data_IF_179278533989
#
_entry.id   IF_179278533989
#
_cell.length_a   1.000
_cell.length_b   1.000
_cell.length_c   1.000
_cell.angle_alpha   90.00
_cell.angle_beta   90.00
_cell.angle_gamma   90.00
#
_symmetry.space_group_name_H-M   'P 1'
#
loop_
_entity.id
_entity.type
_entity.pdbx_description
1 polymer ?
#
# COMPACT_ATOMS: atom_id res chain seq x y z
N UNK A 1 17.92 -50.31 -26.02
CA UNK A 1 19.86 -50.93 -26.57
C UNK A 1 20.15 -50.37 -24.79
N UNK A 2 20.80 -51.49 -24.07
CA UNK A 2 21.50 -50.89 -23.00
C UNK A 2 21.36 -52.05 -22.08
N UNK A 3 22.03 -52.10 -21.18
CA UNK A 3 22.02 -53.44 -19.72
C UNK A 3 20.54 -52.85 -19.27
N UNK A 4 19.66 -53.54 -18.94
CA UNK A 4 18.86 -53.37 -18.12
C UNK A 4 17.55 -52.29 -18.95
N UNK A 5 17.85 -51.56 -19.69
CA UNK A 5 17.30 -50.82 -20.59
C UNK A 5 15.87 -51.84 -20.84
N UNK A 6 14.82 -51.38 -20.50
CA UNK A 6 13.36 -51.45 -20.66
C UNK A 6 12.64 -50.05 -21.50
N UNK A 7 12.02 -50.85 -22.14
CA UNK A 7 10.77 -50.08 -23.04
C UNK A 7 9.67 -50.90 -22.87
N UNK A 8 8.35 -50.80 -22.13
CA UNK A 8 7.33 -51.72 -21.39
C UNK A 8 6.28 -51.36 -22.23
N UNK A 9 5.87 -50.55 -22.88
CA UNK A 9 4.65 -49.87 -23.59
C UNK A 9 5.01 -50.14 -24.82
N UNK A 10 3.45 -49.60 -25.64
CA UNK A 10 3.53 -49.85 -27.15
C UNK A 10 4.64 -48.34 -27.56
N UNK A 11 4.91 -48.15 -29.07
CA UNK A 11 6.34 -47.53 -29.37
C UNK A 11 7.18 -46.72 -28.79
N UNK A 12 7.72 -47.25 -27.06
CA UNK A 12 8.55 -46.63 -26.58
C UNK A 12 9.68 -47.39 -26.49
N UNK A 13 10.59 -46.39 -26.51
CA UNK A 13 11.81 -46.15 -26.55
C UNK A 13 12.84 -45.62 -25.28
N UNK A 14 13.71 -46.91 -25.00
CA UNK A 14 14.76 -47.18 -24.10
C UNK A 14 16.02 -47.11 -24.71
N UNK A 15 17.22 -46.18 -24.63
CA UNK A 15 18.49 -46.20 -24.88
C UNK A 15 19.48 -45.80 -23.82
N UNK A 16 20.52 -46.80 -23.27
CA UNK A 16 20.96 -46.87 -21.77
C UNK A 16 21.36 -47.91 -20.73
N UNK A 17 22.00 -48.02 -20.25
CA UNK A 17 21.82 -48.48 -19.31
C UNK A 17 20.82 -48.29 -18.60
N UNK A 18 20.02 -48.75 -17.44
CA UNK A 18 18.58 -48.40 -16.86
C UNK A 18 17.75 -47.29 -17.64
N UNK A 19 17.91 -47.29 -18.33
CA UNK A 19 16.87 -46.17 -19.19
C UNK A 19 15.56 -47.01 -18.79
N UNK A 20 14.37 -46.66 -18.35
CA UNK A 20 12.96 -47.46 -18.02
C UNK A 20 12.15 -45.99 -18.95
N UNK A 21 11.59 -46.42 -20.29
CA UNK A 21 10.48 -46.05 -21.10
C UNK A 21 9.07 -46.65 -20.53
N UNK A 22 8.74 -46.25 -19.55
CA UNK A 22 7.07 -47.25 -18.99
C UNK A 22 5.93 -46.75 -19.31
N UNK A 23 5.53 -45.54 -20.19
CA UNK A 23 4.66 -44.75 -21.01
C UNK A 23 4.88 -45.34 -22.19
N UNK A 24 3.09 -45.69 -22.84
CA UNK A 24 2.82 -45.43 -24.26
C UNK A 24 4.10 -44.62 -24.72
N UNK A 25 4.08 -44.60 -25.96
CA UNK A 25 4.71 -43.52 -26.80
C UNK A 25 5.95 -43.04 -26.36
N UNK A 26 6.74 -43.38 -24.87
CA UNK A 26 7.39 -42.56 -24.07
C UNK A 26 8.81 -43.03 -24.87
N UNK A 27 9.87 -42.10 -24.35
CA UNK A 27 11.29 -41.79 -25.13
C UNK A 27 11.98 -41.96 -23.81
N UNK A 28 13.15 -42.64 -23.31
CA UNK A 28 13.93 -42.94 -22.28
C UNK A 28 15.50 -42.89 -22.96
N UNK A 29 16.03 -41.85 -23.00
CA UNK A 29 17.79 -41.86 -23.35
C UNK A 29 18.74 -41.55 -22.67
N UNK A 30 19.52 -41.99 -22.02
CA UNK A 30 20.73 -42.01 -21.19
C UNK A 30 20.99 -43.04 -20.09
N UNK A 31 21.47 -42.96 -19.38
CA UNK A 31 21.74 -43.99 -17.92
C UNK A 31 20.97 -43.39 -16.70
N UNK A 32 20.46 -44.58 -16.51
CA UNK A 32 19.29 -44.25 -15.80
C UNK A 32 18.25 -42.78 -15.46
N UNK A 33 17.71 -43.07 -16.83
CA UNK A 33 16.50 -42.49 -17.09
C UNK A 33 14.99 -42.96 -16.58
N UNK A 34 14.15 -42.20 -16.69
CA UNK A 34 12.97 -42.46 -16.67
C UNK A 34 11.63 -41.66 -17.12
N UNK A 35 11.19 -42.36 -18.26
CA UNK A 35 9.65 -41.98 -18.80
C UNK A 35 8.68 -43.06 -18.32
N UNK A 36 7.99 -42.28 -17.19
CA UNK A 36 6.70 -43.18 -16.87
C UNK A 36 5.36 -42.85 -17.25
N UNK A 37 5.20 -42.28 -17.89
CA UNK A 37 3.85 -41.47 -18.53
C UNK A 37 3.67 -41.65 -20.37
N UNK A 38 2.59 -41.53 -20.45
CA UNK A 38 2.46 -41.72 -22.14
C UNK A 38 3.10 -40.21 -22.63
N UNK A 39 3.46 -40.41 -23.42
CA UNK A 39 4.23 -39.26 -24.33
C UNK A 39 5.54 -38.71 -23.64
N UNK A 40 6.17 -38.98 -22.35
CA UNK A 40 6.43 -38.87 -21.93
C UNK A 40 7.93 -38.96 -22.31
N UNK A 41 8.86 -37.53 -22.36
CA UNK A 41 10.77 -38.03 -23.03
C UNK A 41 11.61 -37.20 -21.72
N UNK A 42 12.58 -38.32 -21.59
CA UNK A 42 13.32 -37.72 -20.88
C UNK A 42 14.73 -38.18 -21.05
N UNK A 43 15.42 -36.96 -21.36
CA UNK A 43 16.94 -37.75 -22.43
C UNK A 43 18.24 -36.92 -21.00
N UNK A 44 19.66 -37.69 -20.76
CA UNK A 44 20.06 -37.29 -20.04
C UNK A 44 20.55 -38.21 -19.16
N UNK A 45 21.64 -38.38 -18.36
CA UNK A 45 21.85 -39.23 -17.38
C UNK A 45 21.23 -38.86 -16.04
N UNK A 46 20.29 -39.29 -15.57
CA UNK A 46 19.43 -39.64 -14.41
C UNK A 46 18.19 -38.82 -14.24
N UNK A 47 18.17 -38.13 -15.92
CA UNK A 47 16.79 -37.42 -16.17
C UNK A 47 15.58 -38.24 -16.03
N UNK A 48 14.55 -37.20 -15.51
CA UNK A 48 13.48 -38.05 -15.69
C UNK A 48 11.74 -37.27 -15.87
N UNK A 49 10.69 -37.59 -16.45
CA UNK A 49 9.48 -37.45 -16.43
C UNK A 49 8.26 -38.26 -15.84
N UNK A 50 7.88 -37.60 -14.83
CA UNK A 50 7.07 -38.10 -14.19
C UNK A 50 4.94 -38.42 -14.28
N UNK A 51 5.11 -37.28 -15.66
CA UNK A 51 3.37 -36.82 -16.38
C UNK A 51 3.53 -36.91 -17.57
N UNK A 52 2.31 -36.66 -17.91
CA UNK A 52 1.98 -37.10 -19.36
C UNK A 52 2.48 -36.25 -20.20
N UNK A 53 3.01 -36.61 -21.45
CA UNK A 53 3.64 -35.82 -22.46
C UNK A 53 4.39 -34.75 -21.76
N UNK A 54 5.13 -34.79 -21.17
CA UNK A 54 6.34 -34.02 -20.57
C UNK A 54 7.53 -34.41 -20.39
N UNK A 55 8.32 -33.27 -21.04
CA UNK A 55 9.70 -33.21 -21.21
C UNK A 55 10.91 -32.96 -20.46
N UNK A 56 11.60 -34.09 -20.07
CA UNK A 56 12.75 -33.81 -19.05
C UNK A 56 14.25 -33.79 -20.15
N UNK A 57 15.33 -32.91 -20.39
CA UNK A 57 16.77 -33.14 -21.32
C UNK A 57 17.43 -32.05 -20.32
N UNK A 58 18.65 -33.24 -20.22
CA UNK A 58 19.82 -32.67 -19.35
C UNK A 58 20.00 -33.43 -18.10
N UNK A 59 21.27 -33.90 -17.51
CA UNK A 59 21.22 -34.16 -16.13
C UNK A 59 20.82 -34.04 -15.48
N UNK A 60 19.99 -35.17 -14.61
CA UNK A 60 19.29 -35.06 -13.58
C UNK A 60 18.07 -34.15 -13.58
N UNK A 61 17.77 -33.67 -14.81
CA UNK A 61 16.52 -32.73 -15.12
C UNK A 61 15.27 -33.63 -14.84
N UNK A 62 14.09 -32.78 -14.49
CA UNK A 62 12.98 -33.55 -13.55
C UNK A 62 11.62 -32.89 -14.13
N UNK A 63 10.82 -33.27 -14.74
CA UNK A 63 9.22 -32.53 -15.02
C UNK A 63 8.51 -33.58 -14.78
N UNK A 64 7.19 -33.25 -14.12
CA UNK A 64 6.65 -33.56 -12.97
C UNK A 64 5.25 -33.07 -13.43
N UNK A 65 4.45 -31.51 -14.26
CA UNK A 65 3.43 -31.28 -14.85
C UNK A 65 2.75 -31.85 -15.42
N UNK A 66 1.65 -32.14 -16.21
CA UNK A 66 1.15 -32.84 -17.75
C UNK A 66 1.64 -31.58 -18.43
N UNK A 67 2.23 -31.77 -19.43
CA UNK A 67 3.13 -31.60 -20.73
C UNK A 67 4.03 -30.09 -20.42
N UNK A 68 4.50 -30.17 -19.24
CA UNK A 68 5.56 -29.63 -18.54
C UNK A 68 7.26 -29.56 -19.37
N UNK A 69 7.89 -28.69 -19.53
CA UNK A 69 9.00 -28.81 -20.30
C UNK A 69 10.55 -28.72 -19.16
N UNK A 70 11.18 -29.41 -19.35
CA UNK A 70 12.48 -28.86 -18.09
C UNK A 70 13.91 -29.36 -19.24
N UNK A 71 14.61 -28.57 -18.90
CA UNK A 71 15.64 -28.30 -20.26
C UNK A 71 16.82 -28.00 -19.27
N UNK A 72 17.73 -28.62 -19.30
CA UNK A 72 19.27 -28.15 -18.27
C UNK A 72 19.22 -29.18 -17.41
N UNK A 73 20.67 -29.12 -16.75
CA UNK A 73 21.15 -29.46 -16.21
C UNK A 73 20.47 -29.17 -14.39
N UNK A 74 19.67 -30.23 -13.93
CA UNK A 74 18.74 -30.37 -12.62
C UNK A 74 17.99 -29.00 -12.47
N UNK A 75 17.38 -29.45 -14.07
CA UNK A 75 16.23 -28.17 -14.47
C UNK A 75 15.18 -28.96 -13.77
N UNK A 76 14.19 -28.22 -13.30
CA UNK A 76 12.57 -28.87 -12.35
C UNK A 76 11.49 -28.23 -13.12
N UNK A 77 10.56 -28.93 -13.47
CA UNK A 77 9.20 -28.12 -14.03
C UNK A 77 8.23 -29.45 -13.52
N UNK A 78 7.44 -28.50 -12.48
CA UNK A 78 6.57 -29.09 -11.73
C UNK A 78 4.81 -28.81 -11.88
N UNK A 79 4.72 -27.09 -13.12
CA UNK A 79 3.28 -26.64 -13.29
C UNK A 79 2.65 -27.46 -14.51
N UNK A 80 1.82 -27.57 -14.75
CA UNK A 80 0.87 -28.01 -15.46
C UNK A 80 1.38 -27.34 -16.72
N UNK A 81 2.01 -27.36 -17.94
CA UNK A 81 2.47 -26.75 -18.88
C UNK A 81 3.10 -25.78 -18.51
N UNK A 82 4.39 -25.91 -17.29
CA UNK A 82 5.29 -24.91 -17.19
C UNK A 82 6.59 -25.47 -17.97
N UNK A 83 7.16 -24.57 -18.09
CA UNK A 83 8.57 -24.32 -19.51
C UNK A 83 9.70 -24.20 -18.05
N UNK A 84 10.35 -24.74 -17.65
CA UNK A 84 11.93 -24.48 -17.24
C UNK A 84 12.88 -24.83 -18.12
N UNK A 85 13.25 -23.72 -18.71
CA UNK A 85 15.20 -23.83 -19.49
C UNK A 85 16.40 -22.94 -18.90
N UNK A 86 16.96 -24.11 -18.50
CA UNK A 86 18.31 -23.41 -17.70
C UNK A 86 18.88 -24.41 -17.00
N UNK A 87 20.25 -24.15 -16.80
CA UNK A 87 21.10 -24.86 -15.66
C UNK A 87 20.50 -24.80 -14.23
N UNK A 88 20.46 -24.80 -13.43
CA UNK A 88 19.38 -25.26 -11.89
C UNK A 88 17.74 -24.32 -12.01
N UNK A 89 17.53 -24.27 -13.36
CA UNK A 89 16.08 -23.68 -13.37
C UNK A 89 14.70 -24.15 -12.64
N UNK A 90 13.80 -23.61 -11.91
CA UNK A 90 13.11 -24.40 -11.37
C UNK A 90 11.78 -23.53 -10.93
N UNK A 91 10.39 -24.25 -11.67
CA UNK A 91 9.07 -23.77 -11.70
C UNK A 91 8.58 -25.22 -10.33
N UNK A 92 8.88 -24.74 -8.92
CA UNK A 92 8.33 -25.53 -8.11
C UNK A 92 6.70 -25.33 -7.49
N UNK A 93 5.74 -25.19 -8.22
CA UNK A 93 4.54 -25.64 -8.24
C UNK A 93 3.79 -26.49 -8.49
N UNK A 94 3.14 -27.43 -7.92
CA UNK A 94 2.40 -28.28 -8.40
C UNK A 94 0.77 -28.12 -8.56
N UNK A 95 0.51 -28.76 -10.15
CA UNK A 95 -0.87 -28.36 -10.31
C UNK A 95 -1.04 -27.30 -11.39
N UNK A 96 -2.15 -26.52 -11.42
CA UNK A 96 -2.82 -26.18 -12.93
C UNK A 96 -1.88 -24.31 -13.16
N UNK A 97 -0.59 -24.48 -12.65
CA UNK A 97 0.18 -23.27 -13.16
C UNK A 97 0.85 -23.63 -14.06
N UNK A 98 0.93 -22.16 -15.16
CA UNK A 98 1.41 -22.24 -16.71
C UNK A 98 2.52 -21.13 -16.10
N UNK A 99 3.60 -21.66 -15.96
CA UNK A 99 4.93 -20.74 -15.77
C UNK A 99 5.91 -21.25 -17.09
N UNK A 100 6.50 -19.57 -17.46
CA UNK A 100 7.81 -19.99 -17.92
C UNK A 100 8.77 -19.11 -17.78
N UNK A 101 10.03 -20.26 -16.97
CA UNK A 101 11.07 -19.48 -16.32
C UNK A 101 12.62 -19.99 -18.05
N UNK A 102 13.59 -18.73 -17.73
CA UNK A 102 14.28 -19.33 -18.99
C UNK A 102 15.54 -18.76 -17.86
N UNK A 103 16.52 -19.47 -17.81
CA UNK A 103 17.85 -18.75 -17.08
C UNK A 103 18.47 -19.64 -15.95
N UNK A 104 19.90 -19.62 -15.69
CA UNK A 104 20.60 -19.95 -15.32
C UNK A 104 19.45 -19.95 -13.86
N UNK A 105 19.49 -20.54 -12.94
CA UNK A 105 18.91 -20.44 -11.36
C UNK A 105 17.30 -19.77 -11.61
N UNK A 106 17.09 -19.33 -12.69
CA UNK A 106 15.52 -18.94 -12.90
C UNK A 106 14.34 -19.41 -11.93
N UNK A 107 13.38 -18.75 -11.34
CA UNK A 107 12.73 -19.44 -10.41
C UNK A 107 11.44 -18.86 -10.51
N UNK A 108 10.66 -20.10 -10.42
CA UNK A 108 8.79 -19.77 -10.38
C UNK A 108 8.24 -20.77 -8.89
N UNK A 109 8.12 -20.40 -7.97
CA UNK A 109 7.11 -20.97 -6.97
C UNK A 109 7.51 -19.43 -5.61
N UNK A 110 7.03 -20.17 -4.56
CA UNK A 110 6.92 -20.54 -3.24
C UNK A 110 7.73 -19.21 -2.50
N UNK A 111 8.11 -18.18 -2.73
CA UNK A 111 8.86 -17.37 -2.14
C UNK A 111 9.45 -17.70 -0.72
N UNK A 112 10.70 -17.44 -0.27
CA UNK A 112 11.14 -17.94 1.11
C UNK A 112 10.39 -16.90 2.14
N UNK A 113 10.28 -15.85 1.34
CA UNK A 113 9.23 -15.03 2.94
C UNK A 113 7.85 -15.88 3.08
N UNK A 114 7.47 -15.75 4.73
CA UNK A 114 6.28 -16.05 5.03
C UNK A 114 5.46 -15.46 4.33
N UNK A 115 4.25 -15.65 3.73
CA UNK A 115 3.15 -15.42 3.22
C UNK A 115 2.65 -15.07 4.83
N UNK A 116 2.60 -13.35 5.24
CA UNK A 116 2.54 -13.04 6.61
C UNK A 116 0.66 -13.27 6.71
N UNK A 117 0.46 -14.82 7.57
CA UNK A 117 -0.89 -14.99 7.21
C UNK A 117 -1.47 -13.98 8.56
N UNK A 118 -1.63 -12.86 8.06
CA UNK A 118 -2.25 -12.11 8.95
C UNK A 118 -3.60 -12.81 8.60
N UNK A 119 -3.96 -13.47 9.81
CA UNK A 119 -5.73 -13.70 10.19
C UNK A 119 -6.12 -12.51 10.00
N UNK A 120 -6.79 -11.87 9.74
CA UNK A 120 -7.87 -10.77 9.53
C UNK A 120 -9.16 -10.90 9.81
N UNK A 121 -9.30 -10.85 11.09
CA UNK A 121 -10.21 -10.96 11.78
C UNK A 121 -11.14 -9.17 11.41
N UNK A 122 -12.42 -9.56 11.02
CA UNK A 122 -13.57 -8.38 10.80
C UNK A 122 -14.68 -8.93 11.47
N UNK A 123 -14.94 -7.76 12.53
CA UNK A 123 -16.62 -7.81 13.06
C UNK A 123 -17.57 -7.98 12.17
N UNK A 124 -18.47 -8.59 12.81
CA UNK A 124 -19.81 -8.68 11.79
C UNK A 124 -20.55 -7.52 12.07
N UNK A 125 -20.96 -6.66 10.84
CA UNK A 125 -21.68 -5.68 11.14
C UNK A 125 -22.95 -5.80 11.90
N UNK A 126 -23.41 -5.43 13.00
CA UNK A 126 -24.52 -5.52 13.88
C UNK A 126 -24.79 -4.43 14.31
N UNK A 127 -25.85 -3.72 14.02
CA UNK A 127 -26.22 -2.33 14.51
C UNK A 127 -26.28 -2.86 15.84
N UNK A 128 -25.43 -2.15 16.72
CA UNK A 128 -26.18 -2.41 18.36
C UNK A 128 -28.00 -1.85 18.32
N UNK A 129 -28.76 -2.31 18.34
CA UNK A 129 -30.29 -1.97 18.77
C UNK A 129 -29.75 -2.35 21.00
N UNK A 130 -30.11 -0.89 21.10
CA UNK A 130 -30.26 -1.51 22.67
C UNK A 130 -31.75 -1.58 23.38
N UNK A 131 -32.20 -2.72 23.07
CA UNK A 131 -33.05 -2.67 24.10
C UNK A 131 -33.43 -2.71 25.31
N UNK A 132 -33.81 -2.11 25.84
CA UNK A 132 -34.34 -1.60 26.95
C UNK A 132 -34.96 -2.55 28.46
N UNK A 133 -34.57 -3.89 28.13
CA UNK A 133 -35.60 -4.72 29.00
C UNK A 133 -34.86 -6.14 29.56
N UNK A 134 -34.53 -5.82 30.52
CA UNK A 134 -33.50 -6.70 31.11
C UNK A 134 -33.63 -8.23 31.77
N UNK A 135 -35.04 -8.86 31.19
CA UNK A 135 -35.79 -10.14 31.24
C UNK A 135 -35.86 -11.27 30.38
N UNK A 136 -34.73 -11.86 30.48
CA UNK A 136 -34.86 -13.05 29.87
C UNK A 136 -33.42 -13.73 29.12
N UNK A 137 -32.45 -14.57 29.90
CA UNK A 137 -31.13 -14.87 29.55
C UNK A 137 -31.34 -16.09 29.70
N UNK A 138 -31.45 -17.30 28.98
CA UNK A 138 -31.36 -18.81 29.05
C UNK A 138 -30.26 -19.15 27.99
N UNK A 139 -29.26 -19.29 28.96
CA UNK A 139 -28.20 -20.62 28.09
C UNK A 139 -26.89 -20.27 28.27
N UNK A 140 -25.95 -20.86 29.39
CA UNK A 140 -25.01 -20.78 29.84
C UNK A 140 -23.73 -19.96 29.02
N UNK A 141 -22.83 -19.14 29.75
CA UNK A 141 -21.87 -19.69 30.84
C UNK A 141 -21.44 -18.12 31.48
N UNK A 142 -21.06 -18.55 33.20
CA UNK A 142 -20.46 -17.72 33.88
C UNK A 142 -19.37 -17.22 33.26
N UNK A 143 -18.52 -16.10 33.83
CA UNK A 143 -17.46 -15.65 33.77
C UNK A 143 -17.40 -14.99 35.24
N UNK A 144 -16.51 -15.59 36.24
CA UNK A 144 -16.48 -15.02 37.63
C UNK A 144 -15.36 -14.69 37.86
N UNK A 145 -14.89 -13.30 37.47
CA UNK A 145 -13.73 -12.72 38.01
C UNK A 145 -12.22 -13.15 38.27
N UNK A 146 -11.26 -12.56 37.37
CA UNK A 146 -10.11 -11.51 38.19
C UNK A 146 -9.64 -10.49 37.71
N UNK A 147 -9.74 -9.30 37.89
CA UNK A 147 -9.15 -8.13 37.94
C UNK A 147 -7.88 -8.19 36.78
N UNK A 148 -7.99 -7.53 35.55
CA UNK A 148 -7.47 -6.73 34.40
C UNK A 148 -8.50 -7.02 33.40
N UNK A 149 -8.74 -5.89 32.49
CA UNK A 149 -9.86 -6.21 32.03
C UNK A 149 -9.44 -6.45 30.26
N UNK A 150 -9.40 -7.50 30.39
CA UNK A 150 -9.40 -8.49 29.06
C UNK A 150 -11.37 -9.20 28.84
N UNK A 151 -11.88 -8.04 27.74
CA UNK A 151 -13.17 -8.54 27.19
C UNK A 151 -12.58 -9.90 26.64
N UNK A 152 -13.43 -11.23 26.94
CA UNK A 152 -12.59 -12.13 25.47
C UNK A 152 -14.31 -11.98 24.83
N UNK A 153 -14.07 -11.73 23.59
CA UNK A 153 -15.27 -11.78 23.16
C UNK A 153 -15.04 -13.06 21.85
N UNK A 154 -16.64 -13.83 21.83
CA UNK A 154 -16.41 -15.23 21.27
C UNK A 154 -16.17 -14.80 19.54
N UNK A 155 -15.49 -16.44 19.21
CA UNK A 155 -15.14 -16.15 17.89
C UNK A 155 -15.97 -16.17 17.43
N UNK A 156 -17.22 -16.65 17.22
CA UNK A 156 -18.41 -16.65 16.30
C UNK A 156 -18.40 -15.30 16.13
N UNK A 157 -18.53 -14.33 16.73
CA UNK A 157 -18.53 -13.36 15.92
C UNK A 157 -18.16 -12.48 14.34
N UNK A 158 -16.71 -13.05 14.40
CA UNK A 158 -15.40 -12.48 13.41
C UNK A 158 -15.97 -13.99 12.51
N UNK A 159 -15.60 -13.38 10.84
CA UNK A 159 -15.54 -13.93 9.76
C UNK A 159 -14.18 -14.44 9.59
N UNK A 160 -13.35 -15.28 9.45
CA UNK A 160 -12.29 -15.91 8.86
C UNK A 160 -12.39 -15.60 7.29
N UNK A 161 -11.66 -14.29 6.99
CA UNK A 161 -11.38 -14.02 5.56
C UNK A 161 -9.75 -14.58 5.62
N UNK A 162 -10.01 -16.01 4.69
CA UNK A 162 -8.82 -16.25 3.66
C UNK A 162 -8.88 -15.07 2.19
N UNK A 163 -7.53 -14.37 2.55
CA UNK A 163 -7.48 -13.52 1.21
C UNK A 163 -7.35 -14.18 -0.03
N UNK A 164 -7.53 -13.76 -0.74
CA UNK A 164 -7.91 -14.02 -1.60
C UNK A 164 -6.46 -14.44 -2.45
N UNK A 165 -5.36 -15.08 -1.76
CA UNK A 165 -4.25 -15.28 -2.70
C UNK A 165 -3.82 -16.92 -2.89
N UNK A 166 -4.88 -17.66 -3.29
CA UNK A 166 -4.73 -19.04 -3.70
C UNK A 166 -3.78 -19.48 -5.02
N UNK A 167 -3.50 -17.81 -5.80
CA UNK A 167 -2.70 -18.36 -6.98
C UNK A 167 -1.40 -17.56 -7.33
N UNK A 168 -0.88 -17.76 -6.20
CA UNK A 168 0.91 -17.55 -6.12
C UNK A 168 1.44 -18.02 -7.19
N UNK A 169 2.62 -17.35 -7.56
CA UNK A 169 3.33 -17.80 -8.97
C UNK A 169 2.86 -18.36 -9.74
N UNK A 170 1.33 -18.25 -10.16
CA UNK A 170 0.67 -19.37 -11.63
C UNK A 170 1.00 -18.04 -12.57
N UNK A 171 0.80 -18.46 -13.75
CA UNK A 171 0.91 -17.65 -14.69
C UNK A 171 2.18 -16.52 -15.59
N UNK A 172 3.16 -17.24 -14.27
CA UNK A 172 4.20 -15.79 -14.61
C UNK A 172 5.60 -16.01 -15.23
N UNK A 173 6.29 -15.55 -15.81
CA UNK A 173 7.19 -15.20 -16.58
C UNK A 173 8.74 -14.98 -15.98
N UNK A 174 9.75 -16.10 -15.86
CA UNK A 174 10.83 -15.42 -15.35
C UNK A 174 12.23 -15.53 -16.42
N UNK A 175 12.66 -14.30 -17.04
CA UNK A 175 13.32 -14.76 -17.50
C UNK A 175 14.93 -13.96 -17.29
N UNK A 176 15.77 -14.69 -17.35
CA UNK A 176 17.21 -14.00 -16.95
C UNK A 176 17.78 -14.85 -15.88
N UNK A 177 19.33 -14.72 -15.94
CA UNK A 177 20.09 -15.35 -14.71
C UNK A 177 19.61 -15.16 -13.29
N UNK A 178 19.22 -15.59 -12.52
CA UNK A 178 18.52 -16.01 -11.16
C UNK A 178 17.17 -15.19 -11.05
N UNK A 179 16.81 -14.43 -12.12
CA UNK A 179 15.32 -13.98 -12.10
C UNK A 179 14.20 -14.98 -11.60
N UNK A 180 13.17 -14.05 -10.51
CA UNK A 180 12.32 -14.64 -9.81
C UNK A 180 10.81 -13.99 -9.99
N UNK A 181 10.04 -15.16 -10.14
CA UNK A 181 8.42 -15.08 -9.90
C UNK A 181 7.72 -15.54 -8.96
N UNK A 182 7.47 -14.56 -8.11
CA UNK A 182 6.78 -15.08 -6.81
C UNK A 182 5.30 -14.81 -6.73
N UNK A 183 4.75 -13.58 -7.34
CA UNK A 183 3.62 -12.83 -7.54
C UNK A 183 2.75 -13.89 -8.45
N UNK A 184 1.50 -13.79 -8.67
CA UNK A 184 0.41 -14.26 -9.52
C UNK A 184 0.66 -13.17 -10.69
N UNK A 185 0.56 -13.99 -11.86
CA UNK A 185 0.64 -13.46 -13.58
C UNK A 185 1.80 -12.52 -13.18
N UNK A 186 2.84 -12.22 -12.45
CA UNK A 186 4.13 -11.66 -12.78
C UNK A 186 4.76 -11.92 -13.54
N UNK A 187 5.69 -10.76 -13.60
CA UNK A 187 6.90 -11.02 -15.05
C UNK A 187 8.03 -10.03 -14.11
N UNK A 188 8.96 -11.24 -14.59
CA UNK A 188 10.78 -11.09 -14.00
C UNK A 188 11.56 -10.87 -15.22
N UNK A 189 12.28 -10.00 -15.79
CA UNK A 189 12.81 -9.57 -17.02
C UNK A 189 14.11 -8.99 -16.77
N UNK A 190 15.22 -10.31 -16.22
CA UNK A 190 16.58 -9.62 -16.20
C UNK A 190 17.10 -10.09 -15.25
N UNK A 191 19.02 -10.42 -15.02
CA UNK A 191 19.27 -11.33 -14.04
C UNK A 191 19.13 -10.38 -12.98
N UNK A 192 19.05 -11.65 -12.07
CA UNK A 192 18.47 -11.31 -10.13
C UNK A 192 17.11 -10.58 -10.49
N UNK A 193 16.58 -10.49 -11.37
CA UNK A 193 15.29 -9.86 -10.98
C UNK A 193 13.99 -10.20 -10.27
N UNK A 194 13.38 -9.73 -9.38
CA UNK A 194 12.17 -9.99 -8.67
C UNK A 194 10.75 -9.74 -8.95
N UNK A 195 9.77 -10.19 -8.86
CA UNK A 195 9.03 -9.79 -9.13
C UNK A 195 8.18 -10.75 -8.12
N UNK A 196 7.47 -10.13 -6.72
CA UNK A 196 6.93 -10.99 -5.49
C UNK A 196 5.24 -10.30 -5.46
N UNK A 197 5.21 -9.16 -6.11
CA UNK A 197 3.84 -8.51 -5.87
C UNK A 197 2.53 -9.93 -6.67
N UNK A 198 1.41 -9.81 -6.76
CA UNK A 198 0.80 -10.28 -7.79
C UNK A 198 0.39 -9.04 -8.97
N UNK A 199 0.53 -9.83 -9.96
CA UNK A 199 0.66 -8.69 -11.40
C UNK A 199 1.80 -7.66 -11.57
N UNK A 200 2.31 -7.89 -10.71
CA UNK A 200 3.81 -7.20 -10.80
C UNK A 200 4.77 -6.94 -11.86
N UNK A 201 5.56 -6.57 -12.34
CA UNK A 201 6.84 -6.10 -13.42
C UNK A 201 7.80 -5.78 -12.90
N UNK A 202 8.76 -6.44 -13.48
CA UNK A 202 9.99 -6.24 -12.95
C UNK A 202 10.81 -6.15 -14.25
N UNK A 203 12.05 -5.24 -14.77
CA UNK A 203 12.45 -5.29 -15.93
C UNK A 203 13.98 -4.55 -15.06
N UNK A 204 15.18 -5.59 -15.80
CA UNK A 204 16.29 -5.00 -15.28
C UNK A 204 17.16 -5.71 -14.21
N UNK A 205 18.48 -5.32 -14.11
CA UNK A 205 19.47 -6.19 -13.23
C UNK A 205 19.21 -5.71 -11.77
N UNK A 206 18.72 -6.77 -10.88
CA UNK A 206 18.63 -6.58 -9.79
C UNK A 206 17.19 -6.15 -9.67
N UNK A 207 16.33 -5.79 -10.77
CA UNK A 207 15.07 -5.06 -10.66
C UNK A 207 13.97 -5.57 -9.74
N UNK A 208 13.67 -5.02 -8.49
CA UNK A 208 12.74 -5.38 -7.74
C UNK A 208 10.79 -4.84 -7.53
N UNK A 209 9.80 -5.84 -8.01
CA UNK A 209 8.61 -5.25 -7.71
C UNK A 209 7.93 -6.20 -6.47
N UNK A 210 7.93 -5.78 -5.28
CA UNK A 210 7.29 -6.16 -4.39
C UNK A 210 5.92 -5.95 -3.75
N UNK A 211 5.35 -5.14 -4.41
CA UNK A 211 3.67 -4.53 -4.39
C UNK A 211 3.09 -5.33 -5.08
N UNK A 212 1.58 -5.50 -4.56
CA UNK A 212 0.84 -5.65 -5.99
C UNK A 212 0.73 -4.38 -7.01
N UNK A 213 0.17 -5.03 -8.41
CA UNK A 213 0.40 -3.94 -9.19
C UNK A 213 1.20 -3.12 -9.56
N UNK A 214 2.29 -3.39 -9.38
CA UNK A 214 3.64 -2.32 -8.59
C UNK A 214 4.59 -2.80 -9.67
N UNK A 215 5.36 -1.76 -10.63
CA UNK A 215 6.08 -1.94 -12.01
C UNK A 215 7.31 -1.35 -11.62
N UNK A 216 8.95 -2.13 -11.64
CA UNK A 216 10.05 -1.82 -11.37
C UNK A 216 11.08 -2.09 -12.99
N UNK A 217 11.32 -0.65 -13.53
CA UNK A 217 12.24 -1.02 -14.61
C UNK A 217 13.19 -0.28 -14.31
N UNK A 218 14.45 -0.83 -14.43
CA UNK A 218 16.09 0.04 -14.40
C UNK A 218 16.63 -1.09 -13.66
N UNK A 219 18.05 -0.66 -13.18
CA UNK A 219 18.84 -1.26 -12.82
C UNK A 219 18.66 -1.32 -11.14
N UNK A 220 18.37 -2.00 -9.99
CA UNK A 220 18.10 -2.05 -8.87
C UNK A 220 16.88 -1.18 -8.32
N UNK A 221 15.90 -0.85 -9.73
CA UNK A 221 15.12 -0.30 -9.22
C UNK A 221 13.79 -1.01 -8.35
N UNK A 222 12.88 -0.19 -7.10
CA UNK A 222 12.53 -1.05 -6.32
C UNK A 222 11.23 -0.30 -6.61
N UNK A 223 9.83 -1.03 -6.63
CA UNK A 223 8.64 -0.73 -6.28
C UNK A 223 7.79 -1.24 -4.80
N UNK A 224 8.03 -0.79 -3.75
CA UNK A 224 7.74 -1.79 -2.64
C UNK A 224 6.52 -2.08 -2.46
N UNK A 225 5.72 -1.14 -2.46
CA UNK A 225 4.32 -0.68 -1.77
C UNK A 225 2.97 -0.90 -3.29
N UNK A 226 2.14 -1.11 -2.81
CA UNK A 226 0.70 -1.48 -3.82
C UNK A 226 0.57 0.00 -5.03
N UNK A 227 0.62 -0.55 -6.20
CA UNK A 227 0.50 -0.24 -7.47
C UNK A 227 1.80 0.88 -7.37
N UNK A 228 2.97 0.75 -6.95
CA UNK A 228 4.30 1.37 -7.07
C UNK A 228 4.87 1.67 -8.50
N UNK A 229 5.34 2.48 -8.84
CA UNK A 229 5.76 2.64 -10.53
C UNK A 229 7.34 2.99 -9.68
N UNK A 230 8.41 2.37 -9.97
CA UNK A 230 9.70 3.08 -10.01
C UNK A 230 10.47 2.53 -11.14
N UNK A 231 10.63 3.77 -12.21
CA UNK A 231 11.45 3.67 -13.68
C UNK A 231 12.51 4.57 -13.66
N UNK A 232 13.85 3.60 -13.85
CA UNK A 232 15.20 4.35 -13.54
C UNK A 232 16.40 3.44 -12.80
N UNK A 233 17.55 3.86 -13.33
CA UNK A 233 18.80 3.14 -12.04
C UNK A 233 18.52 3.58 -10.41
N UNK A 234 18.22 2.76 -9.85
CA UNK A 234 17.69 2.55 -8.04
C UNK A 234 16.94 3.79 -8.42
N UNK A 235 16.01 3.99 -8.59
CA UNK A 235 14.58 4.56 -8.30
C UNK A 235 13.72 3.72 -7.74
N UNK A 236 13.49 4.62 -6.60
CA UNK A 236 12.51 3.89 -5.00
C UNK A 236 11.07 4.48 -4.82
N UNK A 237 10.24 3.44 -4.88
CA UNK A 237 8.16 3.98 -4.96
C UNK A 237 8.25 3.26 -3.92
N UNK A 238 8.39 3.80 -2.27
CA UNK A 238 8.20 3.20 -1.27
C UNK A 238 7.03 3.47 -0.49
N UNK A 239 6.29 4.01 -1.42
CA UNK A 239 4.70 4.42 -1.09
C UNK A 239 3.45 3.73 -1.34
N UNK A 240 1.87 4.01 -1.61
CA UNK A 240 1.14 3.46 -2.11
C UNK A 240 0.89 3.72 -2.87
N UNK A 241 0.62 4.15 -4.10
CA UNK A 241 0.31 4.44 -5.02
C UNK A 241 1.32 5.48 -5.82
N UNK A 242 2.47 5.22 -5.61
CA UNK A 242 3.74 6.18 -5.11
C UNK A 242 4.62 6.56 -6.89
N UNK A 243 4.71 7.21 -7.55
CA UNK A 243 5.48 6.89 -9.13
C UNK A 243 7.24 7.84 -8.44
N UNK A 244 8.05 7.22 -8.77
CA UNK A 244 9.66 7.39 -8.71
C UNK A 244 9.88 7.41 -10.16
N UNK A 245 10.28 8.30 -11.06
CA UNK A 245 10.65 8.23 -12.54
C UNK A 245 11.93 9.28 -12.51
N UNK A 246 13.34 8.32 -12.71
CA UNK A 246 14.63 8.97 -12.24
C UNK A 246 15.72 8.19 -11.76
N UNK A 247 16.73 8.43 -11.92
CA UNK A 247 18.04 7.71 -11.56
C UNK A 247 17.64 8.32 -9.82
N UNK A 248 17.97 7.68 -8.87
CA UNK A 248 18.08 7.83 -7.73
C UNK A 248 17.02 8.36 -7.21
N UNK A 249 15.96 8.33 -7.73
CA UNK A 249 14.30 8.74 -7.27
C UNK A 249 13.88 8.33 -6.39
N UNK A 250 13.48 9.01 -5.09
CA UNK A 250 12.79 8.23 -4.02
C UNK A 250 11.45 8.82 -4.37
N UNK A 251 10.02 8.07 -3.82
CA UNK A 251 9.21 8.64 -3.22
C UNK A 251 8.33 7.78 -1.99
N UNK A 252 8.64 8.42 -0.64
CA UNK A 252 7.97 8.07 0.55
C UNK A 252 6.86 8.31 1.21
N UNK A 253 5.98 9.14 0.19
CA UNK A 253 4.23 9.21 0.57
C UNK A 253 3.11 8.80 -0.56
N UNK A 254 2.48 8.49 -0.06
CA UNK A 254 1.15 7.87 -0.28
C UNK A 254 0.95 8.62 -1.64
N UNK A 255 0.54 8.17 -2.80
CA UNK A 255 0.03 9.27 -4.18
C UNK A 255 1.50 10.29 -3.99
N UNK A 256 2.11 9.94 -3.91
CA UNK A 256 3.30 11.14 -4.36
C UNK A 256 3.98 10.78 -5.60
N UNK A 257 4.66 11.77 -6.04
CA UNK A 257 5.35 11.93 -7.69
C UNK A 257 6.71 12.31 -7.64
N UNK A 258 7.95 11.66 -7.71
CA UNK A 258 8.94 12.01 -8.06
C UNK A 258 9.51 11.98 -9.58
N UNK A 259 9.56 13.48 -9.79
CA UNK A 259 10.28 12.78 -11.64
C UNK A 259 11.56 13.47 -12.00
N UNK A 260 12.61 13.29 -11.95
CA UNK A 260 13.74 13.20 -12.13
C UNK A 260 14.86 12.34 -11.19
N UNK A 261 16.35 12.78 -11.74
CA UNK A 261 17.19 12.26 -11.18
C UNK A 261 17.48 13.03 -9.76
N UNK A 262 17.73 12.37 -8.97
CA UNK A 262 17.44 12.69 -7.33
C UNK A 262 16.48 13.01 -7.11
N UNK A 263 15.32 13.33 -7.22
CA UNK A 263 14.42 14.02 -6.98
C UNK A 263 13.52 12.95 -6.13
N UNK A 264 13.25 13.65 -5.18
CA UNK A 264 12.06 13.41 -3.73
C UNK A 264 10.77 13.52 -3.67
N UNK A 265 9.95 13.40 -3.12
CA UNK A 265 8.83 13.36 -2.77
C UNK A 265 8.37 12.81 -1.49
N UNK A 266 8.37 13.64 -0.35
CA UNK A 266 7.90 13.85 0.87
C UNK A 266 7.36 14.28 1.44
N UNK A 267 6.67 15.52 0.76
CA UNK A 267 5.65 15.88 1.60
C UNK A 267 4.32 15.76 1.05
N UNK A 268 3.31 15.20 2.50
CA UNK A 268 2.27 14.94 2.33
C UNK A 268 1.04 16.06 2.04
N UNK A 269 -0.22 15.42 2.05
CA UNK A 269 -1.86 16.07 1.58
C UNK A 269 -1.41 17.64 2.15
N UNK A 270 -1.82 18.38 1.13
CA UNK A 270 -2.03 20.10 1.42
C UNK A 270 -0.68 20.98 1.71
N UNK A 271 0.28 20.50 1.68
CA UNK A 271 1.49 21.22 1.80
C UNK A 271 1.34 21.92 0.49
N UNK A 272 1.99 22.98 0.15
CA UNK A 272 2.31 23.79 -0.86
C UNK A 272 3.58 23.78 -1.33
N UNK A 273 3.74 23.11 -2.66
CA UNK A 273 5.20 23.03 -3.73
C UNK A 273 6.28 23.83 -3.27
N UNK A 274 7.09 24.10 -4.26
CA UNK A 274 8.05 25.30 -4.46
C UNK A 274 7.96 26.23 -5.51
N UNK A 275 7.66 27.43 -5.59
CA UNK A 275 7.87 28.23 -6.68
C UNK A 275 9.51 27.84 -7.13
N UNK A 276 9.73 27.14 -8.17
CA UNK A 276 11.13 27.28 -8.81
C UNK A 276 11.24 28.68 -9.38
N UNK A 277 10.44 29.14 -9.62
CA UNK A 277 10.85 30.49 -10.81
C UNK A 277 11.61 31.48 -9.61
N UNK A 278 11.49 31.45 -8.10
CA UNK A 278 12.01 32.56 -7.47
C UNK A 278 11.09 33.60 -7.26
N UNK A 279 10.28 33.79 -8.16
CA UNK A 279 9.31 35.26 -7.87
C UNK A 279 8.56 35.76 -7.74
N UNK A 280 7.84 34.51 -6.55
CA UNK A 280 6.68 34.55 -5.56
C UNK A 280 7.21 34.23 -4.42
N UNK A 281 7.97 33.42 -4.43
CA UNK A 281 8.26 33.01 -2.80
C UNK A 281 9.61 32.91 -3.06
N UNK A 282 10.45 33.19 -1.49
CA UNK A 282 12.05 32.71 -1.56
C UNK A 282 12.34 32.17 0.40
N UNK A 283 13.20 31.80 0.47
CA UNK A 283 13.47 31.56 2.06
C UNK A 283 14.68 32.72 2.12
N UNK A 284 14.46 33.06 3.56
CA UNK A 284 15.30 34.43 4.48
C UNK A 284 16.64 33.35 4.90
N UNK A 285 17.64 34.36 5.02
CA UNK A 285 18.71 34.03 6.08
C UNK A 285 18.59 33.07 7.07
N UNK A 286 17.31 33.11 7.55
CA UNK A 286 17.03 32.30 8.60
C UNK A 286 16.24 31.16 8.70
N UNK A 287 16.05 30.41 7.34
CA UNK A 287 15.43 29.48 6.70
C UNK A 287 14.04 29.62 6.89
N UNK A 288 13.15 30.90 6.88
CA UNK A 288 11.62 30.48 6.79
C UNK A 288 11.33 31.35 5.04
N UNK A 289 10.08 30.82 4.93
CA UNK A 289 9.55 31.19 3.69
C UNK A 289 8.98 32.54 3.84
N UNK A 290 8.97 33.01 2.51
CA UNK A 290 8.90 34.66 2.54
C UNK A 290 8.19 34.33 1.40
N UNK A 291 6.92 35.67 1.12
CA UNK A 291 6.88 36.37 0.21
C UNK A 291 7.62 36.91 -1.06
N UNK A 292 7.58 36.94 -1.92
CA UNK A 292 8.47 37.85 -2.83
C UNK A 292 7.55 38.48 -4.44
N UNK A 293 8.03 39.57 -4.74
CA UNK A 293 7.68 40.37 -5.68
C UNK A 293 5.89 40.73 -5.41
N UNK A 294 4.85 40.67 -6.13
CA UNK A 294 3.77 41.32 -6.33
C UNK A 294 2.86 40.57 -4.96
N UNK A 295 3.01 39.43 -4.16
CA UNK A 295 2.73 38.42 -3.27
C UNK A 295 3.12 39.57 -2.33
N UNK A 296 4.29 39.63 -2.24
CA UNK A 296 5.13 40.37 -0.94
C UNK A 296 4.01 42.21 -0.64
N UNK A 297 3.69 42.75 -1.91
CA UNK A 297 2.99 43.77 -1.66
C UNK A 297 1.98 43.76 -1.27
N UNK A 298 1.21 42.95 -2.16
CA UNK A 298 -0.09 42.68 -2.06
C UNK A 298 -0.44 42.05 -0.24
N UNK A 299 0.39 41.68 0.42
CA UNK A 299 0.12 40.84 1.76
C UNK A 299 0.89 41.85 2.76
N UNK A 300 1.51 43.25 2.53
CA UNK A 300 1.94 44.37 3.10
C UNK A 300 1.08 45.09 2.80
N UNK A 301 -0.16 45.32 2.15
CA UNK A 301 -1.11 46.53 1.65
C UNK A 301 -2.37 45.83 2.76
N UNK A 302 -2.31 44.37 2.78
CA UNK A 302 -3.49 43.68 3.38
C UNK A 302 -3.21 44.02 5.27
N UNK A 303 -1.76 43.66 5.32
CA UNK A 303 -1.81 43.76 6.55
C UNK A 303 -2.00 45.59 7.38
N UNK A 304 -1.93 46.45 6.12
CA UNK A 304 -2.23 47.50 6.52
C UNK A 304 -3.45 48.12 6.47
N UNK A 305 -3.91 47.49 5.89
CA UNK A 305 -5.48 47.65 6.16
C UNK A 305 -6.19 46.60 6.88
N UNK A 306 -5.79 45.83 7.42
CA UNK A 306 -5.91 45.05 8.82
C UNK A 306 -5.89 45.91 10.17
N UNK A 307 -4.56 46.70 9.98
CA UNK A 307 -3.88 47.26 11.05
C UNK A 307 -4.93 48.70 11.53
N UNK A 308 -5.40 49.18 9.88
CA UNK A 308 -6.14 50.44 9.86
C UNK A 308 -7.96 50.09 10.44
N UNK A 309 -8.18 49.16 9.95
CA UNK A 309 -9.39 47.82 10.66
C UNK A 309 -9.39 48.35 11.93
N UNK A 310 -8.32 47.35 12.84
CA UNK A 310 -8.14 47.88 14.00
C UNK A 310 -8.06 49.22 14.68
N UNK A 311 -7.25 49.93 14.49
CA UNK A 311 -7.52 51.34 15.30
C UNK A 311 -8.75 51.89 14.86
N UNK A 312 -9.65 52.15 13.50
CA UNK A 312 -11.32 52.47 13.82
C UNK A 312 -11.98 51.46 14.26
N UNK A 313 -11.65 50.05 14.93
CA UNK A 313 -12.45 49.32 15.98
C UNK A 313 -12.23 49.56 16.97
N UNK A 314 -11.21 50.02 17.11
CA UNK A 314 -10.38 50.64 19.07
C UNK A 314 -11.21 52.35 19.09
N UNK A 315 -10.92 53.01 18.30
CA UNK A 315 -11.59 54.39 17.90
C UNK A 315 -13.33 53.86 18.36
N UNK A 316 -14.01 53.27 17.96
CA UNK A 316 -15.50 52.80 17.64
C UNK A 316 -15.93 52.44 18.64
N UNK A 317 -15.43 51.36 19.24
CA UNK A 317 -15.24 51.03 21.03
C UNK A 317 -15.37 52.17 22.19
N UNK A 318 -14.16 53.18 22.14
CA UNK A 318 -13.71 54.11 22.85
C UNK A 318 -15.21 55.22 22.85
N UNK A 319 -15.48 55.26 21.39
CA UNK A 319 -16.93 56.39 21.48
C UNK A 319 -18.40 55.67 22.00
N UNK A 320 -18.52 54.33 21.48
CA UNK A 320 -19.97 53.54 22.10
C UNK A 320 -19.65 53.62 23.80
N UNK A 321 -18.44 53.61 24.51
CA UNK A 321 -18.04 53.60 26.12
C UNK A 321 -18.73 55.64 26.62
N UNK A 322 -18.22 56.38 25.86
CA UNK A 322 -18.79 57.50 25.82
C UNK A 322 -20.47 57.74 25.88
N UNK A 323 -20.71 57.36 24.85
CA UNK A 323 -21.73 57.50 24.42
C UNK A 323 -23.25 57.07 25.27
N UNK A 324 -22.33 55.72 26.23
CA UNK A 324 -22.81 55.21 27.04
C UNK A 324 -23.06 55.36 28.47
N UNK A 325 -21.99 56.29 28.65
CA UNK A 325 -22.26 56.92 29.83
C UNK A 325 -23.11 58.47 29.54
N UNK A 326 -22.76 59.06 28.60
CA UNK A 326 -24.36 60.34 28.38
C UNK A 326 -25.43 59.38 28.33
N UNK A 327 -25.55 58.01 27.86
CA UNK A 327 -27.62 57.58 28.10
C UNK A 327 -27.83 57.99 29.33
N UNK A 328 -26.57 57.01 30.22
CA UNK A 328 -26.84 57.02 31.79
C UNK A 328 -26.98 58.18 32.68
N UNK A 329 -26.39 58.93 32.36
CA UNK A 329 -26.48 60.60 32.97
C UNK A 329 -27.70 60.80 32.23
N UNK A 330 -28.51 60.92 31.45
CA UNK A 330 -29.53 61.41 30.96
C UNK A 330 -30.80 60.58 30.95
N UNK A 331 -30.45 59.11 31.02
CA UNK A 331 -31.54 58.57 31.34
C UNK A 331 -31.91 58.50 33.11
N UNK A 332 -30.82 58.24 33.79
CA UNK A 332 -30.55 57.95 35.15
C UNK A 332 -30.86 59.60 36.35
N UNK A 333 -29.63 59.91 35.91
CA UNK A 333 -29.26 61.28 36.85
C UNK A 333 -29.63 62.07 36.66
N UNK A 334 -30.15 62.93 35.61
CA UNK A 334 -31.08 64.01 35.28
C UNK A 334 -31.99 63.89 35.32
N UNK A 335 -33.01 63.10 34.85
CA UNK A 335 -34.64 63.25 35.74
C UNK A 335 -34.43 62.72 37.29
N UNK A 336 -33.69 62.30 37.99
CA UNK A 336 -34.01 62.19 39.71
C UNK A 336 -33.26 63.40 39.93
N UNK A 337 -32.70 64.31 39.51
CA UNK A 337 -32.29 65.31 39.99
C UNK A 337 -33.41 66.31 39.85
N UNK A 338 -34.30 66.69 38.59
CA UNK A 338 -35.33 67.25 38.48
C UNK A 338 -36.31 67.24 39.08
N UNK A 339 -36.52 65.45 39.39
CA UNK A 339 -37.54 65.28 40.41
C UNK A 339 -37.22 65.55 41.85
N UNK A 340 -36.13 65.93 42.54
CA UNK A 340 -35.75 66.42 43.74
C UNK A 340 -36.16 67.96 43.93
N UNK A 341 -35.25 68.47 42.95
CA UNK A 341 -35.75 69.82 42.44
C UNK A 341 -37.02 70.33 42.66
N UNK A 342 -37.71 69.83 41.89
CA UNK A 342 -39.47 69.86 41.52
C UNK A 342 -40.01 69.93 42.94
N UNK A 343 -39.66 68.54 43.67
CA UNK A 343 -39.72 68.49 45.00
C UNK A 343 -39.46 69.70 45.86
N UNK A 344 -38.36 70.23 45.85
CA UNK A 344 -38.15 70.77 46.84
C UNK A 344 -38.75 72.70 46.44
N UNK A 345 -38.78 72.78 44.88
CA UNK A 345 -39.44 73.93 44.54
C UNK A 345 -40.55 73.94 45.23
N UNK A 346 -42.12 72.96 45.10
CA UNK A 346 -43.03 72.66 45.63
C UNK A 346 -42.91 73.28 46.74
N UNK A 347 -42.28 72.37 47.97
CA UNK A 347 -41.77 72.26 49.49
C UNK A 347 -41.43 73.83 49.90
N UNK A 348 -40.73 74.69 49.10
CA UNK A 348 -40.41 76.44 49.21
C UNK A 348 -41.82 77.09 48.71
N UNK A 349 -42.61 77.31 47.93
CA UNK A 349 -43.86 77.36 47.51
C UNK A 349 -45.21 77.13 48.70
N UNK A 350 -44.68 75.98 48.93
CA UNK A 350 -45.89 76.04 50.24
C UNK A 350 -45.29 76.62 51.68
N UNK A 351 -44.08 76.80 52.09
CA UNK A 351 -43.93 77.38 53.20
C UNK A 351 -44.17 79.16 52.59
N UNK A 352 -43.70 79.53 51.48
CA UNK A 352 -44.15 80.43 50.92
C UNK A 352 -45.44 81.30 51.08
N UNK A 353 -46.81 80.20 50.61
CA UNK A 353 -48.38 80.93 51.11
C UNK A 353 -48.43 80.63 52.48
N UNK A 354 -47.86 79.92 53.38
CA UNK A 354 -47.96 79.94 54.78
C UNK A 354 -47.41 80.99 55.16
N UNK A 355 -46.36 81.55 55.00
CA UNK A 355 -45.94 82.45 55.75
C UNK A 355 -46.82 84.01 54.90
N UNK A 356 -47.51 84.22 53.87
CA UNK A 356 -48.28 84.52 53.38
C UNK A 356 -49.98 84.80 53.70
N UNK A 357 -50.31 83.41 54.38
CA UNK A 357 -51.48 83.63 54.94
C UNK A 357 -51.29 83.80 55.95
N UNK A 358 -50.41 83.94 57.40
CA UNK A 358 -50.27 84.19 58.64
C UNK A 358 -50.12 85.64 58.77
N UNK A 359 -49.97 86.75 57.87
CA UNK A 359 -50.09 88.37 58.24
C UNK A 359 -51.57 88.81 58.04
#
# INVERSE_FOLDING_TARGET
MGPWANALEDSALALGAQAKASGKYSVAIGRSTSALKEGGIAIGLNSATYAERAIAQGFASISTGDGAIAIGDHAISQGKYGISIGVNSAINNVGTATNIIIGNGAYAGRGTQPSKLTMLLKPSEQKISVDENPEKIGGTEYIANSAEGIRRTAVSKYHLIFPKYAKQFENSIAFGTLAQTVGHQSIAFGAGTRASGADSLSFGIAAESRGHYSLAIGSSAVAKRESGIAIGRIATAHADNSVSIGTYSQVIIDGGVALGDHSIADRGENSVGVDFSGKYTGIDANNHYILKGELKTESEAMQTDINNAKERFKTDVEKYSELSELRNLIEGEIPAANSTFNSRNNRYTQLQNQMNSSN
#
